data_IF_190651392940
#
_entry.id   IF_190651392940
#
_cell.length_a   1.000
_cell.length_b   1.000
_cell.length_c   1.000
_cell.angle_alpha   90.00
_cell.angle_beta   90.00
_cell.angle_gamma   90.00
#
_symmetry.space_group_name_H-M   'P 1'
#
loop_
_entity.id
_entity.type
_entity.pdbx_description
1 polymer ?
#
# COMPACT_ATOMS: atom_id res chain seq x y z
N UNK A 1 9.66 -4.38 -25.17
CA UNK A 1 8.51 -3.53 -24.40
C UNK A 1 7.39 -4.36 -23.92
N UNK A 2 6.62 -4.51 -25.25
CA UNK A 2 5.03 -5.01 -24.93
C UNK A 2 5.19 -6.90 -24.51
N UNK A 3 6.15 -7.24 -24.77
CA UNK A 3 5.90 -8.89 -24.57
C UNK A 3 6.19 -9.43 -23.05
N UNK A 4 7.09 -8.21 -22.43
CA UNK A 4 7.70 -7.87 -20.90
C UNK A 4 6.26 -7.47 -20.03
N UNK A 5 5.26 -6.28 -20.82
CA UNK A 5 4.24 -5.84 -19.94
C UNK A 5 3.45 -6.93 -20.44
N UNK A 6 3.12 -7.42 -21.18
CA UNK A 6 2.31 -8.77 -21.76
C UNK A 6 2.34 -10.00 -20.39
N UNK A 7 3.76 -10.50 -19.67
CA UNK A 7 3.97 -11.16 -19.09
C UNK A 7 3.42 -10.79 -17.73
N UNK A 8 3.80 -9.54 -17.05
CA UNK A 8 3.62 -8.90 -16.07
C UNK A 8 2.09 -9.16 -15.70
N UNK A 9 1.34 -8.38 -16.55
CA UNK A 9 -0.26 -8.41 -17.05
C UNK A 9 -0.95 -9.53 -17.00
N UNK A 10 -0.47 -10.69 -17.78
CA UNK A 10 -0.93 -11.73 -17.31
C UNK A 10 -1.14 -12.33 -16.15
N UNK A 11 0.80 -12.20 -15.52
CA UNK A 11 0.79 -12.84 -14.28
C UNK A 11 -0.48 -12.04 -13.49
N UNK A 12 -0.33 -10.64 -13.01
CA UNK A 12 -1.45 -10.02 -12.22
C UNK A 12 -2.58 -10.63 -12.54
N UNK A 13 -3.38 -11.13 -14.15
CA UNK A 13 -4.23 -11.46 -14.50
C UNK A 13 -4.83 -13.05 -13.78
N UNK A 14 -3.50 -13.92 -14.01
CA UNK A 14 -4.01 -15.27 -13.15
C UNK A 14 -3.85 -15.26 -11.57
N UNK A 15 -2.97 -14.50 -11.06
CA UNK A 15 -3.06 -14.36 -9.80
C UNK A 15 -3.94 -13.54 -9.16
N UNK A 16 -5.18 -12.58 -9.66
CA UNK A 16 -6.21 -12.03 -9.50
C UNK A 16 -7.60 -13.24 -9.46
N UNK A 17 -6.99 -14.44 -10.28
CA UNK A 17 -8.19 -15.49 -10.76
C UNK A 17 -7.58 -15.88 -9.64
N UNK A 18 -6.89 -16.86 -9.32
CA UNK A 18 -6.45 -17.59 -8.75
C UNK A 18 -6.27 -17.52 -7.15
N UNK A 19 -6.14 -16.32 -6.53
CA UNK A 19 -6.20 -15.16 -5.67
C UNK A 19 -7.43 -16.13 -4.32
N UNK A 20 -8.92 -15.98 -5.16
CA UNK A 20 -9.71 -16.50 -4.25
C UNK A 20 -9.94 -17.58 -3.84
N UNK A 21 -9.74 -18.34 -5.30
CA UNK A 21 -9.78 -20.09 -4.92
C UNK A 21 -8.55 -20.34 -3.91
N UNK A 22 -7.31 -20.34 -4.04
CA UNK A 22 -6.47 -20.41 -3.18
C UNK A 22 -6.26 -19.82 -1.52
N UNK A 23 -7.17 -18.64 -1.57
CA UNK A 23 -7.74 -18.21 -0.45
C UNK A 23 -8.69 -18.54 0.87
N UNK A 24 -9.76 -19.55 -0.25
CA UNK A 24 -10.99 -19.97 0.44
C UNK A 24 -10.41 -21.40 0.73
N UNK A 25 -9.58 -22.09 -0.15
CA UNK A 25 -9.01 -23.36 0.24
C UNK A 25 -7.86 -23.65 1.62
N UNK A 26 -7.14 -22.64 1.36
CA UNK A 26 -6.00 -22.77 2.33
C UNK A 26 -7.08 -22.48 3.92
N UNK A 27 -7.58 -21.26 3.38
CA UNK A 27 -8.90 -20.73 4.66
C UNK A 27 -9.36 -21.62 5.21
N UNK A 28 -10.06 -22.67 4.57
CA UNK A 28 -11.00 -23.78 4.85
C UNK A 28 -10.18 -25.19 5.26
N UNK A 29 -8.67 -25.22 5.08
CA UNK A 29 -8.44 -26.56 5.34
C UNK A 29 -7.53 -26.28 6.17
N UNK A 30 -6.79 -25.36 6.14
CA UNK A 30 -5.19 -25.08 7.11
C UNK A 30 -5.41 -23.57 7.91
N UNK A 31 -6.67 -23.44 7.95
CA UNK A 31 -7.12 -22.40 8.64
C UNK A 31 -6.75 -20.76 8.08
N UNK A 32 -7.08 -19.69 8.45
CA UNK A 32 -6.82 -18.22 8.00
C UNK A 32 -5.54 -17.57 8.74
N UNK A 33 -4.90 -18.45 9.64
CA UNK A 33 -3.66 -17.58 9.81
C UNK A 33 -2.40 -18.88 8.89
N UNK A 34 -2.81 -19.98 8.43
CA UNK A 34 -1.57 -20.47 7.22
C UNK A 34 -1.59 -19.72 5.75
N UNK A 35 -2.18 -18.71 5.76
CA UNK A 35 -2.43 -17.73 4.56
C UNK A 35 -1.59 -16.54 5.13
N UNK A 36 -1.38 -16.14 6.30
CA UNK A 36 0.17 -15.30 6.28
C UNK A 36 1.51 -15.70 6.32
N UNK A 37 1.41 -17.40 7.16
CA UNK A 37 2.68 -17.89 6.72
C UNK A 37 2.89 -18.54 4.99
N UNK A 38 2.02 -18.84 4.32
CA UNK A 38 2.51 -18.91 3.19
C UNK A 38 2.45 -17.47 2.29
N UNK A 39 2.01 -16.71 2.31
CA UNK A 39 2.43 -15.30 1.92
C UNK A 39 3.50 -14.50 2.64
N UNK A 40 3.63 -14.94 3.62
CA UNK A 40 5.67 -14.49 4.04
C UNK A 40 6.52 -15.41 3.25
N UNK A 41 6.02 -16.84 3.26
CA UNK A 41 7.23 -18.00 2.28
C UNK A 41 7.43 -17.35 1.14
N UNK A 42 6.10 -17.30 0.25
CA UNK A 42 6.22 -16.15 -0.94
C UNK A 42 6.88 -14.98 -1.22
N UNK A 43 6.90 -14.20 -0.08
CA UNK A 43 7.43 -12.98 0.33
C UNK A 43 9.30 -12.90 0.28
N UNK A 44 9.66 -14.22 0.50
CA UNK A 44 11.13 -14.46 1.20
C UNK A 44 11.27 -15.38 -0.15
N UNK A 45 11.05 -15.86 -1.03
CA UNK A 45 11.12 -16.57 -2.40
C UNK A 45 11.11 -15.30 -3.01
N UNK A 46 10.43 -14.52 -3.00
CA UNK A 46 10.39 -13.48 -4.35
C UNK A 46 12.11 -12.34 -3.89
N UNK A 47 11.78 -12.26 -2.57
CA UNK A 47 13.34 -11.65 -2.39
C UNK A 47 14.46 -11.96 -2.67
N UNK A 48 14.65 -13.50 -1.99
CA UNK A 48 15.83 -14.67 -2.85
C UNK A 48 16.25 -13.98 -4.11
N UNK A 49 14.56 -14.52 -4.62
CA UNK A 49 14.59 -14.28 -6.08
C UNK A 49 15.17 -13.13 -6.89
N UNK A 50 15.12 -12.21 -6.63
CA UNK A 50 15.23 -10.79 -6.62
C UNK A 50 16.98 -10.51 -6.76
N UNK A 51 16.98 -10.69 -5.44
CA UNK A 51 18.90 -10.56 -4.91
C UNK A 51 19.98 -11.19 -6.43
N UNK A 52 19.38 -12.18 -6.74
CA UNK A 52 20.04 -13.13 -7.57
C UNK A 52 19.66 -12.95 -9.02
N UNK A 53 18.54 -12.96 -9.45
CA UNK A 53 18.15 -12.41 -10.69
C UNK A 53 17.78 -11.18 -11.45
N UNK A 54 17.80 -9.92 -10.43
CA UNK A 54 18.47 -8.92 -10.74
C UNK A 54 19.61 -8.43 -10.92
N UNK A 55 19.94 -7.89 -12.23
CA UNK A 55 21.63 -7.51 -11.83
C UNK A 55 21.69 -6.16 -11.15
N UNK A 56 23.03 -6.49 -10.64
CA UNK A 56 23.01 -4.78 -9.63
C UNK A 56 23.28 -3.83 -10.21
N UNK A 57 21.87 -2.87 -11.00
CA UNK A 57 21.54 -2.01 -11.00
C UNK A 57 22.01 -1.09 -9.94
N UNK A 58 23.74 -0.71 -10.70
CA UNK A 58 23.87 0.52 -10.23
C UNK A 58 22.91 2.23 -10.22
N UNK A 59 22.53 2.45 -9.32
CA UNK A 59 21.54 3.26 -9.08
C UNK A 59 21.61 4.29 -10.72
N UNK A 60 21.33 4.31 -11.89
CA UNK A 60 21.16 5.57 -12.65
C UNK A 60 21.32 6.45 -12.03
N UNK A 61 22.06 7.26 -12.30
CA UNK A 61 22.45 8.36 -11.55
C UNK A 61 21.30 9.69 -11.84
N UNK A 62 20.14 9.30 -11.30
CA UNK A 62 19.18 10.19 -11.17
C UNK A 62 19.40 10.75 -9.66
N UNK A 63 19.71 12.00 -10.71
CA UNK A 63 20.01 13.45 -10.67
C UNK A 63 19.66 13.62 -9.50
N UNK A 64 20.76 13.59 -8.12
CA UNK A 64 21.23 14.64 -7.54
C UNK A 64 20.60 14.48 -6.00
N UNK A 65 21.05 14.23 -4.85
CA UNK A 65 20.66 14.49 -3.83
C UNK A 65 19.90 13.67 -2.85
N UNK A 66 20.50 13.08 -1.99
CA UNK A 66 20.30 12.25 -0.58
C UNK A 66 18.40 12.75 -0.64
N UNK A 67 17.72 12.07 -1.42
CA UNK A 67 16.37 12.39 -1.57
C UNK A 67 15.72 12.00 0.33
N UNK A 68 15.48 12.61 1.31
CA UNK A 68 15.09 12.55 2.90
C UNK A 68 13.84 11.95 2.14
N UNK A 69 13.83 10.78 2.62
CA UNK A 69 12.12 10.30 2.50
C UNK A 69 11.16 10.91 3.84
N UNK A 70 9.96 11.60 2.94
CA UNK A 70 9.01 12.37 3.20
C UNK A 70 7.98 11.57 4.50
N UNK A 71 8.85 11.61 5.77
CA UNK A 71 8.10 11.07 6.71
C UNK A 71 6.93 11.61 7.20
N UNK A 72 6.76 13.25 6.94
CA UNK A 72 5.82 13.76 7.48
C UNK A 72 4.76 13.86 6.55
N UNK A 73 4.74 13.86 5.13
CA UNK A 73 3.88 13.20 3.67
C UNK A 73 3.52 11.67 3.74
N UNK A 74 3.83 10.70 4.75
CA UNK A 74 3.96 9.64 4.85
C UNK A 74 3.25 9.71 5.97
N UNK A 75 3.04 10.52 7.06
CA UNK A 75 2.28 10.39 8.37
C UNK A 75 1.07 10.73 8.21
N UNK A 76 1.22 12.22 7.00
CA UNK A 76 -0.58 12.40 6.99
C UNK A 76 -1.06 11.21 5.86
N UNK A 77 -0.63 10.87 4.96
CA UNK A 77 -1.28 9.79 4.06
C UNK A 77 -1.66 8.75 5.02
N UNK A 78 -1.07 8.28 6.00
CA UNK A 78 -1.44 6.87 6.78
C UNK A 78 -2.34 7.27 8.05
N UNK A 79 -2.53 8.44 8.34
CA UNK A 79 -3.59 9.42 8.91
C UNK A 79 -5.27 9.60 8.22
N UNK A 80 -4.77 10.24 7.06
CA UNK A 80 -6.13 10.16 5.96
C UNK A 80 -6.68 8.70 5.98
N UNK A 81 -6.09 7.84 5.87
CA UNK A 81 -6.70 6.32 5.28
C UNK A 81 -6.97 5.45 6.92
N UNK A 82 -5.85 5.63 7.74
CA UNK A 82 -6.70 5.53 9.04
C UNK A 82 -8.02 6.17 9.49
N UNK A 83 -7.86 7.23 9.59
CA UNK A 83 -9.12 7.88 10.24
C UNK A 83 -10.43 7.60 9.57
N UNK A 84 -9.86 7.86 7.92
CA UNK A 84 -11.14 7.61 7.10
C UNK A 84 -11.72 6.00 7.66
N UNK A 85 -11.00 5.00 7.40
CA UNK A 85 -11.34 3.87 7.44
C UNK A 85 -12.15 3.49 9.00
N UNK A 86 -11.59 4.21 9.69
CA UNK A 86 -11.92 3.76 11.50
C UNK A 86 -13.01 4.68 11.25
N UNK A 87 -13.27 6.10 11.01
CA UNK A 87 -14.78 6.63 10.95
C UNK A 87 -15.68 5.72 9.86
N UNK A 88 -15.53 5.52 9.13
CA UNK A 88 -16.53 4.43 8.39
C UNK A 88 -16.60 3.49 9.20
N UNK A 89 -15.89 2.29 9.72
CA UNK A 89 -15.94 1.21 10.67
C UNK A 89 -16.94 1.36 11.64
N UNK A 90 -16.99 2.77 12.45
CA UNK A 90 -17.90 3.27 13.41
C UNK A 90 -18.94 3.87 13.03
N UNK A 91 -18.93 4.36 11.82
CA UNK A 91 -20.22 5.18 11.40
C UNK A 91 -21.32 3.88 10.75
N UNK A 92 -20.72 2.37 10.72
CA UNK A 92 -21.50 1.39 10.25
C UNK A 92 -21.78 0.89 12.22
N UNK A 93 -21.29 0.46 13.00
CA UNK A 93 -21.50 0.27 14.25
C UNK A 93 -22.23 0.95 14.93
N UNK A 94 -22.11 2.19 15.02
CA UNK A 94 -22.81 3.63 16.09
C UNK A 94 -23.72 4.68 15.66
N UNK A 95 -23.29 4.00 14.06
CA UNK A 95 -23.89 5.47 13.43
C UNK A 95 -22.97 6.78 12.74
N UNK A 96 -23.06 7.29 11.14
CA UNK A 96 -22.69 8.23 11.60
C UNK A 96 -22.14 9.64 12.14
N UNK A 97 -23.87 9.78 12.93
CA UNK A 97 -23.58 11.12 13.64
C UNK A 97 -23.09 10.74 14.58
N UNK A 98 -22.39 9.43 15.40
CA UNK A 98 -21.76 9.07 16.80
C UNK A 98 -20.54 10.32 16.71
N UNK A 99 -20.09 10.60 17.58
CA UNK A 99 -18.86 11.49 18.16
C UNK A 99 -17.68 10.89 17.69
N UNK A 100 -17.41 9.23 17.77
CA UNK A 100 -16.24 9.39 17.18
C UNK A 100 -16.26 8.75 15.59
N UNK A 101 -17.16 8.60 14.75
CA UNK A 101 -17.54 8.38 13.24
C UNK A 101 -17.17 10.05 12.56
N UNK A 102 -17.90 10.76 13.43
CA UNK A 102 -17.95 12.60 12.65
C UNK A 102 -16.60 13.06 13.18
N UNK A 103 -15.78 12.64 14.55
CA UNK A 103 -14.94 12.94 14.64
C UNK A 103 -13.91 12.65 13.63
N UNK A 104 -13.69 11.40 13.26
CA UNK A 104 -12.53 10.92 12.77
C UNK A 104 -12.70 10.76 11.47
N UNK A 105 -13.89 11.16 10.92
CA UNK A 105 -14.23 11.44 9.43
C UNK A 105 -13.52 12.77 8.96
N UNK A 106 -13.88 13.76 10.03
CA UNK A 106 -13.44 15.71 10.06
C UNK A 106 -12.05 15.49 10.30
N UNK A 107 -11.08 14.52 11.00
CA UNK A 107 -9.50 14.35 11.10
C UNK A 107 -9.25 13.98 9.97
N UNK A 108 -9.70 13.13 9.11
CA UNK A 108 -9.43 12.58 7.51
C UNK A 108 -9.36 13.61 6.69
N UNK A 109 -10.35 14.31 6.58
CA UNK A 109 -10.40 15.61 6.08
C UNK A 109 -9.14 16.18 6.42
N UNK A 110 -9.09 16.60 7.57
CA UNK A 110 -7.65 18.15 7.73
C UNK A 110 -6.18 17.13 7.80
N UNK A 111 -6.27 15.56 7.72
CA UNK A 111 -4.95 15.03 7.49
C UNK A 111 -5.22 15.22 6.10
N UNK A 112 -5.86 14.54 5.08
CA UNK A 112 -6.22 15.33 3.68
C UNK A 112 -5.77 16.49 3.18
N UNK A 113 -6.15 17.70 3.78
CA UNK A 113 -5.62 18.85 3.44
C UNK A 113 -4.08 19.23 3.86
N UNK A 114 -3.91 18.26 4.82
CA UNK A 114 -2.18 18.69 5.30
C UNK A 114 -1.23 17.86 4.24
N UNK A 115 -2.19 16.97 3.68
CA UNK A 115 -1.00 15.71 3.04
C UNK A 115 -0.97 16.85 1.57
N UNK A 116 -2.07 16.78 0.99
CA UNK A 116 -1.78 17.85 -0.50
C UNK A 116 -0.81 19.43 -0.11
N UNK A 117 -1.08 19.89 0.78
CA UNK A 117 -0.41 21.25 0.83
C UNK A 117 0.94 20.77 1.78
N UNK A 118 1.40 19.57 1.95
CA UNK A 118 2.93 19.03 1.83
C UNK A 118 3.19 18.61 0.89
N UNK A 119 2.84 18.02 -0.23
CA UNK A 119 3.25 17.58 -1.47
C UNK A 119 3.24 19.42 -2.37
N UNK A 120 2.61 19.84 -2.14
CA UNK A 120 2.70 21.03 -2.87
C UNK A 120 4.40 22.31 -2.32
N UNK A 121 4.35 22.06 -0.88
CA UNK A 121 5.10 22.66 -0.21
C UNK A 121 6.53 22.08 -0.10
N UNK A 122 6.85 20.75 -0.27
CA UNK A 122 7.93 19.94 0.47
C UNK A 122 9.04 19.89 -1.18
N UNK A 123 10.03 19.92 -0.90
CA UNK A 123 10.91 20.45 -1.47
C UNK A 123 11.37 18.50 -2.28
N UNK A 124 10.72 17.70 -1.66
CA UNK A 124 10.87 16.06 -1.95
C UNK A 124 9.85 15.60 -1.80
N UNK A 125 8.64 15.64 -2.10
CA UNK A 125 7.54 14.83 -1.74
C UNK A 125 7.68 13.48 -1.95
N UNK A 126 6.50 13.01 -0.91
CA UNK A 126 6.03 11.43 -1.13
C UNK A 126 5.91 10.75 -2.20
N UNK A 127 5.10 11.43 -2.68
CA UNK A 127 4.45 11.18 -4.68
C UNK A 127 4.98 12.01 -5.24
N UNK A 128 5.79 11.82 -6.15
CA UNK A 128 6.33 12.93 -7.01
C UNK A 128 5.35 13.67 -8.07
N UNK A 129 5.52 14.73 -8.26
CA UNK A 129 4.76 15.93 -9.14
C UNK A 129 4.66 15.49 -10.45
N UNK A 130 3.60 15.44 -11.19
CA UNK A 130 3.36 14.57 -12.32
C UNK A 130 3.37 15.79 -13.92
#
# INVERSE_FOLDING_TARGET
RGGALGIIAGSIGVGTAAGPIFGGVVGQYLGWNALFWFTFLLAIMIVIGAYYALPTIKPAESVGSNKNFDFIGGLFLGLTVGLLLFGITQGETSGFSSFSSLTSLIGSVVALVGFIWRMVTAENPFVPRV
#
